data_IF_943688432254
#
_entry.id   IF_943688432254
#
_cell.length_a   1.000
_cell.length_b   1.000
_cell.length_c   1.000
_cell.angle_alpha   90.00
_cell.angle_beta   90.00
_cell.angle_gamma   90.00
#
_symmetry.space_group_name_H-M   'P 1'
#
loop_
_entity.id
_entity.type
_entity.pdbx_description
1 polymer ?
#
# COMPACT_ATOMS: atom_id res chain seq x y z
N UNK A 1 11.87 -1.87 -4.68
CA UNK A 1 12.30 -2.92 -3.67
C UNK A 1 13.27 -3.00 -3.63
N UNK A 2 13.88 -3.05 -1.91
CA UNK A 2 14.69 -3.34 -1.87
C UNK A 2 14.80 -5.18 -1.66
N UNK A 3 16.08 -5.67 -2.07
CA UNK A 3 16.36 -6.91 -1.79
C UNK A 3 17.00 -7.37 -0.23
N UNK A 4 16.23 -8.36 0.24
CA UNK A 4 16.19 -8.93 1.47
C UNK A 4 16.25 -10.30 1.83
N UNK A 5 17.53 -11.04 2.36
CA UNK A 5 17.01 -12.18 2.94
C UNK A 5 15.78 -12.94 3.69
N UNK A 6 15.62 -14.07 3.24
CA UNK A 6 14.48 -14.67 3.90
C UNK A 6 15.11 -16.07 4.47
N UNK A 7 14.96 -15.89 5.81
CA UNK A 7 15.53 -17.27 6.61
C UNK A 7 14.35 -18.56 6.63
N UNK A 8 13.03 -18.04 6.05
CA UNK A 8 12.63 -19.35 5.83
C UNK A 8 12.04 -19.53 4.90
N UNK A 9 11.66 -21.20 4.61
CA UNK A 9 11.13 -21.54 2.70
C UNK A 9 9.57 -21.48 3.15
N UNK A 10 9.13 -22.04 4.16
CA UNK A 10 7.53 -21.97 4.16
C UNK A 10 6.86 -20.93 4.69
N UNK A 11 5.98 -20.44 3.92
CA UNK A 11 5.03 -19.37 3.93
C UNK A 11 5.59 -18.11 3.53
N UNK A 12 6.59 -18.25 2.37
CA UNK A 12 7.57 -17.19 1.38
C UNK A 12 6.29 -16.56 0.93
N UNK A 13 6.38 -14.90 1.51
CA UNK A 13 5.80 -14.44 0.15
C UNK A 13 6.38 -14.45 -1.13
N UNK A 14 5.53 -13.56 -1.76
CA UNK A 14 6.28 -13.50 -3.51
C UNK A 14 7.14 -12.55 -3.72
N UNK A 15 7.73 -11.55 -2.49
CA UNK A 15 9.03 -10.72 -2.51
C UNK A 15 10.37 -11.59 -2.93
N UNK A 16 10.01 -12.76 -2.00
CA UNK A 16 11.37 -13.63 -2.13
C UNK A 16 10.96 -15.24 -2.80
N UNK A 17 10.40 -14.66 -3.98
CA UNK A 17 10.70 -15.75 -4.96
C UNK A 17 11.49 -15.35 -6.40
N UNK A 18 12.48 -15.96 -6.94
CA UNK A 18 13.20 -15.69 -7.46
C UNK A 18 13.35 -16.63 -8.76
N UNK A 19 13.94 -16.39 -9.76
CA UNK A 19 13.95 -16.95 -10.92
C UNK A 19 15.48 -16.87 -11.65
N UNK A 20 15.70 -18.01 -11.70
CA UNK A 20 17.50 -17.97 -11.82
C UNK A 20 17.10 -18.07 -13.85
N UNK A 21 17.78 -16.98 -14.26
CA UNK A 21 17.30 -16.86 -16.15
C UNK A 21 18.83 -17.02 -16.86
N UNK A 22 18.98 -17.85 -17.42
CA UNK A 22 20.76 -18.08 -18.16
C UNK A 22 20.75 -16.81 -18.85
N UNK A 23 21.92 -16.30 -19.09
CA UNK A 23 22.37 -15.47 -19.52
C UNK A 23 24.11 -15.31 -19.57
N UNK A 24 24.34 -16.11 -20.63
CA UNK A 24 25.84 -15.97 -20.83
C UNK A 24 26.46 -16.94 -20.30
N UNK A 25 27.40 -16.87 -19.79
CA UNK A 25 27.80 -18.16 -18.60
C UNK A 25 27.39 -17.97 -17.21
N UNK A 26 26.53 -17.24 -16.91
CA UNK A 26 25.60 -17.45 -15.38
C UNK A 26 24.41 -17.27 -15.71
N UNK A 27 23.79 -16.00 -14.50
CA UNK A 27 22.51 -15.94 -14.58
C UNK A 27 21.90 -14.55 -13.96
N UNK A 28 20.94 -14.33 -14.79
CA UNK A 28 20.26 -13.53 -14.05
C UNK A 28 19.41 -13.03 -13.27
N UNK A 29 19.24 -12.97 -11.74
CA UNK A 29 18.10 -13.43 -10.62
C UNK A 29 16.96 -12.65 -10.75
N UNK A 30 15.95 -12.79 -11.10
CA UNK A 30 14.81 -12.11 -11.37
C UNK A 30 13.77 -12.71 -9.45
N UNK A 31 13.26 -11.39 -9.38
CA UNK A 31 12.22 -11.63 -8.30
C UNK A 31 10.73 -11.81 -9.41
N UNK A 32 9.84 -13.15 -9.14
CA UNK A 32 8.96 -13.65 -9.83
C UNK A 32 7.49 -12.64 -9.57
N UNK A 33 7.48 -12.05 -8.97
CA UNK A 33 6.35 -10.80 -8.27
C UNK A 33 6.46 -9.77 -9.19
N UNK A 34 7.99 -8.50 -8.84
CA UNK A 34 8.11 -7.44 -8.73
C UNK A 34 8.92 -7.61 -10.75
N UNK A 35 8.91 -8.40 -10.81
CA UNK A 35 9.23 -8.83 -12.53
C UNK A 35 10.45 -7.84 -12.97
N UNK A 36 11.55 -7.81 -11.82
CA UNK A 36 12.64 -6.60 -11.97
C UNK A 36 13.84 -7.91 -11.21
N UNK A 37 15.44 -7.59 -11.49
CA UNK A 37 16.35 -8.23 -11.32
C UNK A 37 17.04 -7.52 -10.02
N UNK A 38 18.21 -8.80 -9.38
CA UNK A 38 19.22 -8.17 -8.80
C UNK A 38 20.09 -7.50 -9.68
N UNK A 39 20.59 -6.02 -9.92
CA UNK A 39 21.47 -5.27 -10.23
C UNK A 39 22.94 -5.76 -10.27
N UNK A 40 24.00 -5.33 -11.31
CA UNK A 40 25.03 -5.85 -11.24
C UNK A 40 25.64 -5.29 -9.65
N UNK A 41 26.45 -6.24 -8.44
CA UNK A 41 26.48 -5.47 -7.41
C UNK A 41 27.89 -4.65 -7.70
N UNK A 42 27.94 -3.65 -6.68
CA UNK A 42 29.27 -3.04 -6.43
C UNK A 42 30.01 -3.20 -5.36
N UNK A 43 31.10 -3.06 -4.81
CA UNK A 43 31.53 -3.16 -3.19
C UNK A 43 31.13 -1.99 -2.76
N UNK A 44 29.83 -1.88 -1.88
CA UNK A 44 29.03 -0.86 -1.41
C UNK A 44 28.62 -1.20 -0.03
N UNK A 45 28.05 -0.69 0.99
CA UNK A 45 27.26 -1.05 2.01
C UNK A 45 26.00 -0.47 2.08
N UNK A 46 25.28 -0.30 0.87
CA UNK A 46 24.08 0.39 0.66
C UNK A 46 23.52 -0.63 0.10
N UNK A 47 22.32 -0.74 1.01
CA UNK A 47 21.37 -2.41 0.06
C UNK A 47 21.01 -1.66 -0.92
N UNK A 48 21.14 -2.83 -1.76
CA UNK A 48 20.56 -3.15 -2.90
C UNK A 48 19.04 -3.25 -2.99
N UNK A 49 18.72 -2.54 -4.10
CA UNK A 49 17.16 -2.25 -4.82
C UNK A 49 17.34 -3.18 -6.17
N UNK A 50 15.61 -3.65 -6.64
CA UNK A 50 15.30 -4.24 -7.71
C UNK A 50 15.98 -3.08 -8.77
N UNK A 51 16.39 -3.67 -10.03
CA UNK A 51 16.28 -2.91 -11.17
C UNK A 51 15.77 -3.54 -12.31
N UNK A 52 15.71 -2.97 -13.78
CA UNK A 52 15.39 -3.38 -14.48
C UNK A 52 15.94 -4.39 -15.55
N UNK A 53 17.93 -3.72 -15.09
CA UNK A 53 18.76 -4.43 -15.77
C UNK A 53 19.25 -5.32 -15.34
N UNK A 54 18.90 -6.59 -14.95
CA UNK A 54 20.00 -7.49 -13.86
C UNK A 54 21.79 -7.70 -14.41
N UNK A 55 22.40 -8.05 -13.21
CA UNK A 55 23.44 -8.29 -13.32
C UNK A 55 23.59 -10.30 -13.26
N UNK A 56 24.60 -9.88 -14.33
CA UNK A 56 24.76 -11.84 -14.43
C UNK A 56 25.26 -12.34 -13.32
N UNK A 57 25.79 -13.25 -12.75
CA UNK A 57 25.67 -13.95 -11.89
C UNK A 57 26.67 -15.47 -12.00
N UNK A 58 27.55 -15.85 -11.36
CA UNK A 58 27.91 -16.95 -11.05
C UNK A 58 28.04 -18.04 -9.94
N UNK A 59 26.97 -18.71 -9.95
CA UNK A 59 26.84 -19.46 -8.64
C UNK A 59 27.89 -20.78 -8.47
N UNK A 60 28.71 -20.90 -7.32
CA UNK A 60 29.81 -21.62 -7.13
C UNK A 60 29.17 -22.59 -5.77
N UNK A 61 29.63 -23.96 -5.92
CA UNK A 61 29.39 -24.10 -4.40
C UNK A 61 30.51 -24.47 -3.76
N UNK A 62 30.15 -23.84 -2.49
CA UNK A 62 31.37 -23.84 -1.93
C UNK A 62 32.03 -25.11 -0.79
N UNK A 63 33.09 -25.37 -0.46
CA UNK A 63 33.85 -26.71 -0.33
C UNK A 63 33.03 -27.70 0.68
N UNK A 64 32.02 -26.60 1.98
CA UNK A 64 31.28 -27.48 2.64
C UNK A 64 30.13 -28.24 1.84
N UNK A 65 29.75 -27.95 0.91
CA UNK A 65 28.52 -28.56 -0.09
C UNK A 65 27.62 -28.62 -0.22
N UNK A 66 27.08 -27.43 0.93
CA UNK A 66 25.96 -27.01 0.88
C UNK A 66 25.43 -25.18 0.66
N UNK A 67 26.35 -24.57 0.83
CA UNK A 67 26.44 -23.16 0.12
C UNK A 67 26.97 -22.83 -0.61
N UNK A 68 26.38 -21.53 -1.26
CA UNK A 68 26.79 -21.09 -2.59
C UNK A 68 27.23 -20.04 -2.56
N UNK A 69 28.48 -19.35 -2.95
CA UNK A 69 29.58 -18.57 -3.25
C UNK A 69 28.52 -17.80 -4.49
N UNK A 70 28.01 -16.34 -4.53
CA UNK A 70 27.47 -15.93 -5.81
C UNK A 70 28.39 -14.82 -5.91
N UNK A 71 28.77 -14.51 -7.04
CA UNK A 71 29.79 -13.30 -7.94
C UNK A 71 29.34 -12.67 -9.13
N UNK A 72 29.39 -11.77 -9.16
CA UNK A 72 28.97 -10.64 -10.32
C UNK A 72 30.09 -11.29 -11.32
N UNK A 73 29.92 -10.81 -12.96
CA UNK A 73 30.98 -10.72 -13.35
C UNK A 73 31.88 -10.09 -13.26
N UNK A 74 31.78 -9.10 -12.63
CA UNK A 74 32.92 -7.76 -12.34
C UNK A 74 33.56 -8.26 -10.98
N UNK A 75 33.18 -9.36 -10.88
CA UNK A 75 34.05 -9.70 -9.41
C UNK A 75 33.78 -9.35 -8.66
N UNK A 76 32.65 -8.78 -7.50
CA UNK A 76 31.56 -8.60 -6.65
C UNK A 76 30.80 -9.65 -5.88
N UNK A 77 31.10 -9.65 -4.87
CA UNK A 77 30.31 -10.98 -4.46
C UNK A 77 29.09 -10.35 -3.44
N UNK A 78 27.88 -11.58 -3.06
CA UNK A 78 26.83 -10.91 -2.37
C UNK A 78 27.18 -11.38 -1.42
N UNK A 79 27.07 -10.26 -0.77
CA UNK A 79 26.93 -10.36 1.20
C UNK A 79 26.12 -9.67 1.78
N UNK A 80 25.47 -9.29 3.10
CA UNK A 80 24.74 -9.29 3.85
C UNK A 80 24.91 -8.28 5.32
N UNK A 81 23.87 -7.28 5.18
CA UNK A 81 23.81 -6.51 6.62
C UNK A 81 23.37 -7.16 7.56
N UNK A 82 23.76 -7.08 8.70
CA UNK A 82 22.52 -7.77 10.32
C UNK A 82 21.78 -7.45 9.59
N UNK A 83 20.91 -6.06 9.24
CA UNK A 83 19.61 -5.97 8.83
C UNK A 83 18.55 -7.38 7.39
N UNK A 84 19.65 -7.69 7.48
CA UNK A 84 19.50 -8.59 6.12
C UNK A 84 19.49 -8.28 4.96
N UNK A 85 19.38 -6.73 4.74
CA UNK A 85 19.93 -6.15 3.45
C UNK A 85 21.02 -7.07 2.19
N UNK A 86 20.62 -7.22 1.22
CA UNK A 86 21.72 -7.64 0.39
C UNK A 86 22.63 -6.67 -0.36
N UNK A 87 23.70 -6.45 -0.03
CA UNK A 87 25.03 -5.72 -0.23
C UNK A 87 25.67 -6.39 -1.26
N UNK A 88 27.24 -5.69 -1.95
CA UNK A 88 27.98 -6.40 -2.44
C UNK A 88 28.87 -6.11 -2.17
N UNK A 89 29.87 -6.89 -1.54
CA UNK A 89 31.47 -7.12 -1.06
C UNK A 89 32.17 -7.80 -2.06
N UNK A 90 33.60 -7.85 -1.26
CA UNK A 90 34.87 -8.91 -1.92
C UNK A 90 35.16 -10.56 -1.78
N UNK A 91 35.25 -10.80 -2.44
CA UNK A 91 35.26 -12.23 -2.68
C UNK A 91 36.00 -12.55 -1.21
N UNK A 92 35.19 -13.67 -0.42
CA UNK A 92 34.07 -14.73 -0.56
C UNK A 92 32.93 -13.78 -0.13
N UNK A 93 32.69 -12.77 0.03
CA UNK A 93 31.30 -12.56 0.40
C UNK A 93 30.58 -13.28 1.43
N UNK A 94 29.47 -13.15 1.37
CA UNK A 94 28.38 -14.12 2.23
C UNK A 94 28.33 -15.59 1.56
N UNK A 95 28.06 -16.96 2.43
CA UNK A 95 27.55 -18.00 1.68
C UNK A 95 25.76 -18.13 1.81
N UNK A 96 25.26 -18.59 0.93
CA UNK A 96 23.76 -18.62 0.66
C UNK A 96 23.81 -20.02 0.26
N UNK A 97 22.45 -20.48 1.60
CA UNK A 97 21.58 -21.69 0.76
C UNK A 97 20.51 -21.27 -0.07
N UNK A 98 20.40 -22.42 -1.48
CA UNK A 98 19.08 -22.16 -2.52
C UNK A 98 18.63 -23.18 -2.31
N UNK A 99 17.66 -22.81 -2.22
CA UNK A 99 16.28 -24.16 -2.57
C UNK A 99 15.01 -23.46 -3.56
N UNK A 100 15.02 -24.85 -3.87
CA UNK A 100 13.83 -24.94 -4.83
C UNK A 100 12.29 -25.18 -4.01
N UNK A 101 11.42 -25.04 -4.38
CA UNK A 101 9.98 -24.90 -4.01
C UNK A 101 9.18 -24.61 -4.22
N UNK A 102 7.72 -25.12 -3.97
CA UNK A 102 6.49 -24.66 -4.73
C UNK A 102 6.05 -23.62 -4.12
N UNK A 103 5.43 -22.95 -5.26
CA UNK A 103 5.28 -21.66 -4.53
C UNK A 103 3.89 -21.38 -4.10
N UNK A 104 3.24 -21.04 -2.90
CA UNK A 104 2.13 -20.87 -2.76
C UNK A 104 1.23 -19.74 -3.30
N UNK A 105 0.00 -19.73 -4.00
CA UNK A 105 -0.35 -18.82 -4.69
C UNK A 105 -1.20 -17.17 -3.27
N UNK A 106 -0.61 -16.36 -3.73
CA UNK A 106 -0.84 -15.37 -3.42
C UNK A 106 -1.55 -14.05 -3.97
N UNK A 107 -2.17 -12.75 -3.60
CA UNK A 107 -2.92 -12.02 -4.38
C UNK A 107 -2.87 -10.64 -3.29
N UNK A 108 -2.90 -9.70 -4.32
CA UNK A 108 -2.37 -8.23 -3.99
C UNK A 108 -4.52 -8.02 -3.32
N UNK A 109 -4.11 -7.02 -1.92
CA UNK A 109 -4.79 -6.61 -1.49
C UNK A 109 -4.68 -4.77 -2.06
N UNK A 110 -5.33 -4.27 -2.51
CA UNK A 110 -5.28 -2.62 -3.23
C UNK A 110 -5.99 -1.68 -2.35
N UNK A 111 -5.15 -1.33 -1.31
CA UNK A 111 -5.93 -0.27 -0.45
C UNK A 111 -6.01 1.02 -0.78
N UNK A 112 -6.82 1.87 -1.27
CA UNK A 112 -6.78 3.29 -1.70
C UNK A 112 -7.32 4.03 -0.59
N UNK A 113 -6.91 5.40 0.04
CA UNK A 113 -7.36 6.59 0.76
C UNK A 113 -7.76 7.35 -0.14
N UNK A 114 -9.08 7.32 -0.63
CA UNK A 114 -9.85 8.77 -0.98
C UNK A 114 -10.28 9.67 -0.65
N UNK A 115 -10.78 10.89 -1.00
CA UNK A 115 -11.71 11.73 -0.76
C UNK A 115 -12.86 12.09 -1.06
N UNK A 116 -14.09 11.89 -1.26
CA UNK A 116 -15.37 11.86 -1.85
C UNK A 116 -15.44 12.79 -3.46
N UNK A 117 -14.16 13.34 -3.55
CA UNK A 117 -14.22 14.15 -4.80
C UNK A 117 -12.83 13.00 -6.03
N UNK A 118 -12.75 12.01 -4.96
CA UNK A 118 -11.55 11.21 -5.82
C UNK A 118 -10.21 11.38 -5.85
N UNK A 119 -9.90 12.49 -4.82
CA UNK A 119 -8.56 12.35 -4.56
C UNK A 119 -7.52 11.53 -3.32
N UNK A 120 -6.68 11.04 -4.06
CA UNK A 120 -6.01 10.19 -3.69
C UNK A 120 -4.97 10.89 -2.17
N UNK A 121 -5.46 10.13 -1.29
CA UNK A 121 -4.51 10.41 -0.35
C UNK A 121 -4.00 9.66 0.73
N UNK A 122 -3.78 8.21 0.00
CA UNK A 122 -2.81 7.15 0.15
C UNK A 122 -3.21 5.92 -0.32
N UNK A 123 -2.12 4.88 -0.85
CA UNK A 123 -2.05 3.69 -1.81
C UNK A 123 -1.31 3.08 -0.94
N UNK A 124 -2.02 1.48 -0.55
CA UNK A 124 -1.25 0.66 -0.30
C UNK A 124 -1.40 -1.06 -0.83
N UNK A 125 -0.60 -1.32 -1.40
CA UNK A 125 -0.55 -3.02 -1.58
C UNK A 125 0.01 -4.25 -0.76
N UNK A 126 -0.79 -4.95 -0.35
CA UNK A 126 -0.52 -6.02 0.66
C UNK A 126 -0.67 -7.16 -0.58
N UNK A 127 0.14 -8.38 0.20
CA UNK A 127 0.68 -9.78 -0.44
C UNK A 127 -0.69 -10.67 0.51
N UNK A 128 -1.56 -10.84 0.65
CA UNK A 128 -2.81 -11.89 1.01
C UNK A 128 -2.57 -13.75 0.32
N UNK A 129 -2.39 -14.46 1.23
CA UNK A 129 -1.97 -16.00 1.16
C UNK A 129 -3.61 -16.53 0.52
N UNK A 130 -3.79 -17.15 -0.37
CA UNK A 130 -5.21 -17.20 -1.36
C UNK A 130 -5.71 -17.95 -0.59
N UNK A 131 -7.17 -17.57 0.03
CA UNK A 131 -7.89 -18.26 1.14
C UNK A 131 -7.66 -17.67 2.33
N UNK A 132 -7.19 -17.12 2.70
CA UNK A 132 -6.36 -16.17 3.84
C UNK A 132 -7.62 -14.54 4.11
N UNK A 133 -8.57 -14.34 4.71
CA UNK A 133 -8.47 -13.11 5.64
C UNK A 133 -7.53 -11.73 5.22
N UNK A 134 -8.09 -11.31 5.16
CA UNK A 134 -7.19 -9.69 5.38
C UNK A 134 -8.07 -8.76 6.04
N UNK A 135 -7.60 -7.97 7.61
CA UNK A 135 -8.28 -7.37 8.48
C UNK A 135 -7.81 -5.64 8.09
N UNK A 136 -8.82 -4.99 7.45
CA UNK A 136 -8.56 -3.93 7.02
C UNK A 136 -8.32 -2.83 8.34
N UNK A 137 -7.71 -2.08 8.41
CA UNK A 137 -7.43 -1.08 9.10
C UNK A 137 -7.71 0.09 8.76
N UNK A 138 -8.63 1.17 9.25
CA UNK A 138 -8.94 2.49 8.35
C UNK A 138 -7.79 3.53 9.22
N UNK A 139 -7.26 4.33 8.83
CA UNK A 139 -5.94 5.22 9.52
C UNK A 139 -7.14 6.65 8.92
N UNK A 140 -6.88 7.30 10.41
CA UNK A 140 -7.32 8.45 10.36
C UNK A 140 -6.70 9.34 10.30
N UNK A 141 -7.36 10.12 9.32
CA UNK A 141 -6.66 11.36 8.02
C UNK A 141 -6.86 12.70 9.21
N UNK A 142 -5.62 13.42 9.28
CA UNK A 142 -6.24 15.21 10.04
C UNK A 142 -7.12 15.57 8.85
N UNK A 143 -8.13 16.31 9.18
CA UNK A 143 -9.09 17.10 8.34
C UNK A 143 -9.92 16.51 7.43
N UNK A 144 -10.05 14.83 7.83
CA UNK A 144 -11.07 14.55 7.14
C UNK A 144 -11.60 13.16 8.35
N UNK A 145 -12.95 13.15 7.96
CA UNK A 145 -13.80 11.84 8.41
C UNK A 145 -13.95 10.55 7.46
N UNK A 146 -13.80 9.24 8.20
CA UNK A 146 -14.44 8.30 7.30
C UNK A 146 -15.69 8.42 6.77
N UNK A 147 -15.90 8.38 5.67
CA UNK A 147 -17.71 7.87 5.08
C UNK A 147 -17.69 7.13 4.78
N UNK A 148 -17.27 5.64 4.05
CA UNK A 148 -17.25 4.50 3.58
C UNK A 148 -16.62 3.57 3.00
N UNK A 149 -16.29 2.85 3.27
CA UNK A 149 -15.49 1.50 2.44
C UNK A 149 -16.16 0.84 1.66
N UNK A 150 -15.71 1.04 0.22
CA UNK A 150 -16.46 0.24 -0.98
C UNK A 150 -15.36 -1.18 -1.31
N UNK A 151 -15.77 -1.95 -1.67
CA UNK A 151 -15.24 -2.99 -2.13
C UNK A 151 -14.22 -4.38 -0.98
N UNK A 152 -14.96 -4.35 0.29
CA UNK A 152 -14.46 -5.02 1.60
C UNK A 152 -15.24 -6.16 1.54
N UNK A 153 -16.13 -6.81 0.38
CA UNK A 153 -16.82 -7.79 0.71
C UNK A 153 -15.94 -9.00 0.64
N UNK A 154 -14.99 -9.05 -0.01
CA UNK A 154 -14.31 -10.26 -0.16
C UNK A 154 -12.81 -10.49 1.04
N UNK A 155 -12.91 -9.34 1.36
CA UNK A 155 -11.89 -9.56 2.69
C UNK A 155 -11.90 -10.62 3.86
N UNK A 156 -12.84 -10.66 3.94
CA UNK A 156 -13.30 -12.50 4.83
C UNK A 156 -12.31 -13.93 4.24
N UNK A 157 -12.32 -13.80 2.39
CA UNK A 157 -11.78 -14.86 2.10
C UNK A 157 -10.81 -14.41 0.89
N UNK A 158 -9.93 -13.97 0.62
CA UNK A 158 -8.84 -13.57 -0.58
C UNK A 158 -8.59 -14.42 -1.65
N UNK A 159 -9.29 -14.75 -2.51
CA UNK A 159 -9.73 -15.36 -3.98
C UNK A 159 -8.99 -15.19 -4.95
N UNK A 160 -8.99 -13.77 -5.12
CA UNK A 160 -8.59 -13.27 -6.12
C UNK A 160 -8.00 -11.86 -5.98
N UNK A 161 -7.07 -11.16 -6.55
CA UNK A 161 -6.64 -9.47 -6.30
C UNK A 161 -7.86 -8.61 -6.30
N UNK A 162 -8.15 -8.10 -5.10
CA UNK A 162 -9.13 -7.51 -4.16
C UNK A 162 -8.58 -5.83 -4.64
N UNK A 163 -9.28 -4.95 -4.61
CA UNK A 163 -9.19 -3.98 -4.67
C UNK A 163 -10.30 -2.82 -3.30
N UNK A 164 -9.73 -2.06 -2.27
CA UNK A 164 -10.71 -1.75 -1.04
C UNK A 164 -10.46 -0.15 -1.74
N UNK A 165 -11.41 0.62 -1.28
CA UNK A 165 -11.44 2.01 -1.40
C UNK A 165 -11.98 2.49 -0.31
N UNK A 166 -11.22 2.98 0.68
CA UNK A 166 -11.54 4.21 1.86
C UNK A 166 -12.15 5.32 1.26
N UNK A 167 -13.66 5.99 1.60
CA UNK A 167 -13.46 7.40 1.10
C UNK A 167 -13.60 7.89 2.41
N UNK A 168 -13.02 9.31 2.15
CA UNK A 168 -13.23 10.21 3.59
C UNK A 168 -13.62 11.42 2.97
N UNK A 169 -14.31 12.31 3.94
CA UNK A 169 -14.81 13.56 3.69
C UNK A 169 -14.43 14.62 4.14
N UNK A 170 -14.26 16.29 3.61
CA UNK A 170 -14.04 17.11 3.96
C UNK A 170 -14.51 17.31 5.58
N UNK A 171 -13.87 17.20 7.04
CA UNK A 171 -14.04 17.69 8.12
C UNK A 171 -15.08 18.94 8.09
N UNK A 172 -14.74 19.77 6.76
CA UNK A 172 -15.11 20.98 7.31
C UNK A 172 -16.29 21.06 6.27
N UNK A 173 -17.09 20.03 5.01
CA UNK A 173 -17.93 19.67 4.42
C UNK A 173 -19.39 19.09 5.62
N UNK A 174 -18.93 18.63 6.58
CA UNK A 174 -19.53 18.37 7.28
C UNK A 174 -20.85 18.98 8.23
N UNK A 175 -20.87 19.96 7.44
CA UNK A 175 -21.43 21.23 8.14
C UNK A 175 -23.12 21.88 7.51
N UNK A 176 -24.45 21.05 8.20
CA UNK A 176 -25.41 21.38 7.47
C UNK A 176 -26.15 20.65 6.51
N UNK A 177 -26.41 19.68 6.41
CA UNK A 177 -27.52 19.12 4.76
C UNK A 177 -28.33 20.23 5.15
N UNK A 178 -28.48 20.88 3.30
CA UNK A 178 -28.69 21.59 2.83
C UNK A 178 -30.37 20.85 3.09
N UNK A 179 -31.40 21.29 3.84
CA UNK A 179 -32.70 21.37 3.56
C UNK A 179 -33.59 21.47 2.62
N UNK A 180 -33.69 21.09 1.58
CA UNK A 180 -34.28 21.71 0.22
C UNK A 180 -35.79 21.81 0.87
N UNK A 181 -36.42 23.19 1.35
CA UNK A 181 -37.81 22.96 2.20
C UNK A 181 -38.30 21.92 0.81
N UNK A 182 -39.29 21.28 1.01
CA UNK A 182 -40.94 20.97 0.28
C UNK A 182 -41.34 22.55 0.28
N UNK A 183 -41.35 22.84 -1.01
CA UNK A 183 -42.42 23.86 -1.88
C UNK A 183 -43.54 24.61 -1.14
N UNK A 184 -43.80 24.73 0.60
CA UNK A 184 -44.62 25.37 0.47
C UNK A 184 -43.99 26.64 1.14
N UNK A 185 -43.39 27.76 0.58
CA UNK A 185 -42.95 28.50 1.50
C UNK A 185 -43.89 29.19 2.44
N UNK A 186 -43.28 28.91 3.79
CA UNK A 186 -44.40 29.99 4.85
C UNK A 186 -43.79 31.05 4.63
N UNK A 187 -44.29 31.98 4.08
CA UNK A 187 -44.04 33.12 4.04
C UNK A 187 -44.18 33.62 5.89
N UNK A 188 -43.31 34.40 6.17
CA UNK A 188 -43.26 34.88 7.28
C UNK A 188 -41.57 34.63 8.04
N UNK A 189 -41.72 35.04 9.38
CA UNK A 189 -40.56 35.25 10.73
C UNK A 189 -40.92 34.54 11.42
N UNK A 190 -40.01 33.41 12.04
CA UNK A 190 -40.00 32.43 12.38
C UNK A 190 -38.60 32.57 13.61
N UNK A 191 -38.45 32.15 14.64
CA UNK A 191 -37.47 31.94 15.60
C UNK A 191 -36.94 30.22 15.64
N UNK A 192 -35.60 30.12 15.93
CA UNK A 192 -35.23 28.91 15.69
C UNK A 192 -36.05 27.57 15.88
N UNK A 193 -37.07 27.84 16.89
CA UNK A 193 -38.04 26.67 17.71
C UNK A 193 -39.14 26.81 16.68
N UNK A 194 -39.38 27.45 15.43
CA UNK A 194 -40.65 27.71 14.31
C UNK A 194 -41.57 28.13 15.12
N UNK A 195 -41.37 28.87 16.08
CA UNK A 195 -42.59 29.99 16.48
C UNK A 195 -42.68 30.79 15.61
N UNK A 196 -44.17 31.33 15.28
CA UNK A 196 -44.36 32.38 14.43
C UNK A 196 -43.87 34.06 14.78
N UNK A 197 -43.36 34.79 14.13
CA UNK A 197 -42.77 36.29 15.11
C UNK A 197 -43.70 37.03 14.57
N UNK A 198 -44.51 38.62 14.91
CA UNK A 198 -44.82 39.26 13.90
C UNK A 198 -43.87 40.62 13.46
N UNK A 199 -42.40 40.35 14.07
CA UNK A 199 -41.44 41.40 14.40
C UNK A 199 -39.85 40.51 14.19
N UNK A 200 -39.12 41.15 14.02
CA UNK A 200 -37.44 41.15 14.71
C UNK A 200 -37.58 42.01 15.77
N UNK A 201 -37.45 41.39 17.38
CA UNK A 201 -36.92 42.66 18.21
C UNK A 201 -35.96 42.81 18.65
N UNK A 202 -34.85 41.64 18.05
CA UNK A 202 -33.47 41.52 18.57
C UNK A 202 -32.70 40.97 17.96
N UNK A 203 -30.99 41.34 17.62
CA UNK A 203 -30.43 40.80 16.96
C UNK A 203 -30.29 39.19 16.71
N UNK A 204 -30.13 38.41 15.92
CA UNK A 204 -30.13 37.08 16.14
C UNK A 204 -30.67 36.36 14.61
N UNK A 205 -30.42 34.99 14.76
CA UNK A 205 -30.44 34.14 13.62
C UNK A 205 -32.45 33.53 13.54
N UNK A 206 -32.87 34.26 12.31
CA UNK A 206 -34.39 34.19 12.16
C UNK A 206 -34.71 33.06 10.54
N UNK A 207 -35.71 32.26 10.69
CA UNK A 207 -36.08 31.97 9.48
C UNK A 207 -37.52 33.04 8.86
N UNK A 208 -36.91 33.53 8.18
CA UNK A 208 -37.71 34.42 6.98
C UNK A 208 -37.81 33.68 5.73
N UNK A 209 -39.37 33.54 5.46
CA UNK A 209 -39.74 33.20 4.51
C UNK A 209 -38.95 31.78 3.79
N UNK A 210 -38.64 30.74 5.02
CA UNK A 210 -38.39 29.68 4.42
C UNK A 210 -36.57 29.55 4.86
N UNK A 211 -35.39 30.56 4.75
CA UNK A 211 -34.81 30.88 4.57
C UNK A 211 -34.06 31.13 5.91
N UNK A 212 -32.58 30.81 6.70
CA UNK A 212 -32.10 31.33 7.46
C UNK A 212 -31.76 32.10 7.54
N UNK A 213 -31.47 33.53 8.41
CA UNK A 213 -31.10 34.68 7.97
C UNK A 213 -30.48 35.49 9.24
N UNK A 214 -29.59 35.80 9.19
CA UNK A 214 -28.57 36.18 10.16
C UNK A 214 -28.97 38.16 10.37
N UNK A 215 -30.27 38.61 11.48
CA UNK A 215 -30.22 39.55 11.62
C UNK A 215 -29.46 40.31 12.71
N UNK A 216 -28.38 41.70 12.31
CA UNK A 216 -27.81 41.97 12.62
C UNK A 216 -28.22 43.25 13.13
#
# INVERSE_FOLDING_TARGET
>A
MQVMKNNRIENTDPNHTWVLEESGKGFKVKNAYHQRYVPLLTTAPQPVHLSDNGGVYTFTLNADQETWKIKGTNGVCWDGLGSGALVGWNDPGHPYQLYTYFVQPYFEVYIKAVTTTGELLSAQKVLVKAGDSYQLTTTQIPGYVLKEVQGGEALSRIVTHTQVQIIYEDENHVGIETIQPDAVQKKGIYDLYGRKLQRIGQKGIYIINGQKVLVK
#
